data_IF_789001127539
#
_entry.id   IF_789001127539
#
_cell.length_a   1.000
_cell.length_b   1.000
_cell.length_c   1.000
_cell.angle_alpha   90.00
_cell.angle_beta   90.00
_cell.angle_gamma   90.00
#
_symmetry.space_group_name_H-M   'P 1'
#
loop_
_entity.id
_entity.type
_entity.pdbx_description
1 polymer ?
#
# COMPACT_ATOMS: atom_id res chain seq x y z
N UNK A 1 -45.31 1.00 10.31
CA UNK A 1 -44.66 1.56 11.52
C UNK A 1 -43.75 2.52 10.72
N UNK A 2 -44.60 3.56 10.51
CA UNK A 2 -43.99 5.11 10.43
C UNK A 2 -42.70 5.40 10.91
N UNK A 3 -41.87 5.25 10.19
CA UNK A 3 -40.31 5.42 10.64
C UNK A 3 -39.50 6.63 10.55
N UNK A 4 -40.34 7.76 11.11
CA UNK A 4 -39.88 9.12 11.21
C UNK A 4 -38.87 9.38 11.92
N UNK A 5 -37.43 9.48 11.31
CA UNK A 5 -36.32 9.55 12.44
C UNK A 5 -37.05 11.32 12.99
N UNK A 6 -36.52 10.72 14.07
CA UNK A 6 -36.43 12.16 15.03
C UNK A 6 -34.81 12.59 15.03
N UNK A 7 -34.65 13.53 14.25
CA UNK A 7 -33.45 14.30 14.35
C UNK A 7 -33.27 14.88 15.74
N UNK A 8 -32.31 14.68 16.35
CA UNK A 8 -32.13 15.07 17.60
C UNK A 8 -32.20 16.65 17.83
N UNK A 9 -32.22 17.69 18.40
CA UNK A 9 -32.78 18.78 17.95
C UNK A 9 -30.63 19.68 17.89
N UNK A 10 -30.17 18.40 18.67
CA UNK A 10 -28.66 18.93 18.61
C UNK A 10 -27.96 18.57 16.98
N UNK A 11 -28.48 17.65 16.09
CA UNK A 11 -28.28 17.49 14.75
C UNK A 11 -28.89 18.72 14.28
N UNK A 12 -30.07 19.31 14.01
CA UNK A 12 -30.90 20.25 13.26
C UNK A 12 -29.86 21.53 14.15
N UNK A 13 -29.94 21.77 15.26
CA UNK A 13 -28.91 23.11 15.41
C UNK A 13 -27.47 23.07 14.84
N UNK A 14 -26.89 21.88 14.93
CA UNK A 14 -25.83 21.76 13.74
C UNK A 14 -25.75 21.76 12.45
N UNK A 15 -26.63 21.53 11.88
CA UNK A 15 -26.53 21.60 10.73
C UNK A 15 -26.88 22.70 10.02
N UNK A 16 -28.02 23.62 10.82
CA UNK A 16 -28.23 24.80 10.76
C UNK A 16 -27.21 25.87 11.08
N UNK A 17 -25.72 25.18 12.20
CA UNK A 17 -24.56 26.66 12.51
C UNK A 17 -23.98 26.47 11.29
N UNK A 18 -23.89 25.45 10.64
CA UNK A 18 -22.85 24.93 9.65
C UNK A 18 -23.54 25.58 8.15
N UNK A 19 -24.67 25.69 8.42
CA UNK A 19 -25.30 26.76 7.26
C UNK A 19 -25.17 27.78 6.85
N UNK A 20 -25.56 28.62 8.41
CA UNK A 20 -25.07 30.28 8.87
C UNK A 20 -23.59 30.50 8.77
N UNK A 21 -22.29 28.94 8.65
CA UNK A 21 -21.07 30.04 8.93
C UNK A 21 -20.99 29.51 7.36
N UNK A 22 -21.65 29.19 6.60
CA UNK A 22 -21.04 28.96 5.06
C UNK A 22 -22.15 29.93 4.35
N UNK A 23 -23.11 30.58 5.16
CA UNK A 23 -23.52 31.63 4.46
C UNK A 23 -22.70 32.86 4.40
N UNK A 24 -21.89 33.19 5.60
CA UNK A 24 -20.95 34.51 5.71
C UNK A 24 -20.00 34.33 5.73
N UNK A 25 -19.28 33.22 6.22
CA UNK A 25 -17.61 32.87 4.99
C UNK A 25 -18.00 32.45 3.75
N UNK A 26 -16.87 32.96 3.49
CA UNK A 26 -16.43 32.25 1.78
C UNK A 26 -16.11 31.03 1.99
N UNK A 27 -16.39 29.82 2.73
CA UNK A 27 -15.72 28.80 2.88
C UNK A 27 -15.31 28.15 1.80
N UNK A 28 -14.33 28.44 1.31
CA UNK A 28 -13.24 27.72 0.18
C UNK A 28 -13.40 26.28 0.50
N UNK A 29 -14.16 25.12 -0.49
CA UNK A 29 -13.97 23.90 -0.43
C UNK A 29 -12.62 23.34 0.56
N UNK A 30 -13.01 22.35 0.84
CA UNK A 30 -11.84 22.17 2.15
C UNK A 30 -10.95 22.01 1.25
N UNK A 31 -11.00 21.32 -0.09
CA UNK A 31 -9.59 21.18 -0.31
C UNK A 31 -8.29 22.13 -1.13
N UNK A 32 -9.38 23.61 -1.61
CA UNK A 32 -9.36 24.30 -2.07
C UNK A 32 -8.26 25.44 -1.06
N UNK A 33 -9.07 25.75 0.17
CA UNK A 33 -8.40 26.36 1.91
C UNK A 33 -7.34 24.81 2.19
N UNK A 34 -7.22 23.98 1.90
CA UNK A 34 -6.32 23.43 2.08
C UNK A 34 -5.15 23.04 0.88
N UNK A 35 -5.29 23.59 0.19
CA UNK A 35 -4.46 23.67 -1.04
C UNK A 35 -3.61 25.08 -0.74
N UNK A 36 -4.37 26.20 -0.56
CA UNK A 36 -4.43 27.98 -0.20
C UNK A 36 -3.12 27.66 1.17
N UNK A 37 -3.25 26.94 2.22
CA UNK A 37 -2.69 26.87 3.07
C UNK A 37 -1.27 26.41 2.67
N UNK A 38 -1.23 24.73 2.13
CA UNK A 38 0.05 24.60 1.84
C UNK A 38 0.86 25.29 1.26
N UNK A 39 0.13 26.00 -0.11
CA UNK A 39 0.98 27.19 -0.64
C UNK A 39 1.49 28.32 0.13
N UNK A 40 0.52 28.55 0.94
CA UNK A 40 1.09 29.64 2.07
C UNK A 40 2.21 29.58 3.15
N UNK A 41 2.45 28.18 3.13
CA UNK A 41 3.06 27.35 4.09
C UNK A 41 4.61 26.53 3.13
N UNK A 42 4.59 27.01 1.90
CA UNK A 42 5.47 26.19 0.93
C UNK A 42 6.87 25.93 1.71
N UNK A 43 7.42 26.87 2.26
CA UNK A 43 8.68 27.03 2.34
C UNK A 43 8.90 25.81 3.55
N UNK A 44 8.10 25.97 4.77
CA UNK A 44 8.09 25.08 5.76
C UNK A 44 7.75 22.99 5.58
N UNK A 45 6.48 23.58 4.20
CA UNK A 45 6.26 21.87 4.35
C UNK A 45 6.64 20.95 2.71
N UNK A 46 7.06 21.83 2.05
CA UNK A 46 7.43 21.50 1.03
C UNK A 46 9.13 21.89 0.43
N UNK A 47 9.78 23.14 0.05
CA UNK A 47 10.70 23.88 -0.38
C UNK A 47 12.00 23.52 0.37
N UNK A 48 11.91 23.56 1.81
CA UNK A 48 13.11 23.69 3.11
C UNK A 48 12.86 22.09 3.29
N UNK A 49 12.32 21.50 3.06
CA UNK A 49 11.82 19.87 3.31
C UNK A 49 13.19 18.84 2.63
N UNK A 50 14.13 18.28 3.41
CA UNK A 50 15.08 17.60 2.64
C UNK A 50 14.58 16.03 2.77
N UNK A 51 14.77 15.89 1.49
CA UNK A 51 14.33 14.24 1.25
C UNK A 51 15.82 13.33 2.43
N UNK A 52 15.13 12.46 2.94
CA UNK A 52 16.28 11.57 3.27
C UNK A 52 16.99 10.84 2.57
N UNK A 53 17.98 10.90 2.38
CA UNK A 53 18.52 10.17 1.18
C UNK A 53 19.40 8.72 2.19
N UNK A 54 20.01 7.60 0.98
CA UNK A 54 20.45 6.57 1.65
C UNK A 54 22.16 7.06 2.39
N UNK A 55 22.61 6.10 3.22
CA UNK A 55 23.48 6.43 3.92
C UNK A 55 24.25 5.07 4.70
N UNK A 56 25.31 5.02 4.34
CA UNK A 56 25.66 3.52 4.91
C UNK A 56 25.88 3.84 5.97
N UNK A 57 26.33 4.82 7.05
CA UNK A 57 26.35 4.96 8.48
C UNK A 57 25.26 4.72 9.16
N UNK A 58 24.52 5.62 8.71
CA UNK A 58 22.55 5.32 9.23
C UNK A 58 22.30 4.02 9.25
N UNK A 59 22.13 3.25 7.74
CA UNK A 59 22.02 1.43 7.39
C UNK A 59 22.78 0.85 8.59
N UNK A 60 24.14 1.18 8.65
CA UNK A 60 24.93 0.19 9.89
C UNK A 60 24.29 0.63 11.53
N UNK A 61 24.10 1.98 11.80
CA UNK A 61 23.27 2.00 13.08
C UNK A 61 21.92 1.62 13.04
N UNK A 62 21.37 1.34 12.41
CA UNK A 62 19.55 0.69 12.59
C UNK A 62 20.38 -0.99 12.50
N UNK A 63 21.31 -1.76 11.67
CA UNK A 63 21.45 -2.90 11.84
C UNK A 63 21.99 -3.20 13.15
N UNK A 64 22.71 -1.90 13.93
CA UNK A 64 23.14 -2.21 14.93
C UNK A 64 21.72 -2.20 16.48
N UNK A 65 20.96 -1.78 15.81
CA UNK A 65 20.01 -1.59 16.80
C UNK A 65 19.00 -2.79 16.80
N UNK A 66 19.17 -3.45 15.22
CA UNK A 66 18.19 -4.56 14.89
C UNK A 66 19.01 -6.04 15.66
N UNK A 67 20.54 -5.87 15.92
CA UNK A 67 21.39 -6.92 16.60
C UNK A 67 21.00 -6.99 17.93
N UNK A 68 20.61 -5.56 18.66
CA UNK A 68 20.11 -5.65 20.19
C UNK A 68 18.60 -6.45 19.98
N UNK A 69 17.80 -6.29 19.29
CA UNK A 69 16.86 -6.76 19.32
C UNK A 69 16.99 -8.02 19.16
N UNK A 70 17.71 -8.81 18.45
CA UNK A 70 18.09 -9.80 18.03
C UNK A 70 18.90 -10.80 19.53
N UNK A 71 19.80 -10.44 19.96
CA UNK A 71 20.45 -10.57 20.74
C UNK A 71 18.89 -10.79 22.01
N UNK A 72 18.16 -9.93 22.46
CA UNK A 72 17.34 -10.14 23.07
C UNK A 72 15.86 -10.80 22.81
N UNK A 73 16.21 -11.81 21.58
CA UNK A 73 15.25 -12.83 21.14
C UNK A 73 13.66 -12.12 20.30
N UNK A 74 13.90 -10.80 20.22
CA UNK A 74 13.07 -9.88 20.05
C UNK A 74 13.06 -9.94 18.42
N UNK A 75 12.81 -10.72 17.51
CA UNK A 75 12.37 -11.17 16.23
C UNK A 75 12.17 -10.40 15.28
N UNK A 76 10.80 -10.49 15.74
CA UNK A 76 9.72 -8.74 14.81
C UNK A 76 10.64 -7.52 14.72
N UNK A 77 11.31 -7.14 16.04
CA UNK A 77 11.49 -5.61 15.86
C UNK A 77 12.58 -5.73 15.44
N UNK A 78 13.33 -6.98 15.44
CA UNK A 78 14.84 -6.94 14.64
C UNK A 78 14.63 -6.78 13.12
N UNK A 79 13.95 -7.61 12.91
CA UNK A 79 13.60 -7.77 11.22
C UNK A 79 13.11 -6.45 10.62
N UNK A 80 12.60 -5.45 11.79
CA UNK A 80 11.51 -3.89 10.83
C UNK A 80 13.05 -3.27 11.23
N UNK A 81 13.94 -3.33 12.08
CA UNK A 81 14.86 -2.36 11.85
C UNK A 81 16.08 -2.86 11.15
N UNK A 82 16.18 -4.77 10.74
CA UNK A 82 17.15 -4.85 9.32
C UNK A 82 16.24 -4.11 8.09
N UNK A 83 15.14 -3.99 8.11
CA UNK A 83 14.16 -3.18 7.41
C UNK A 83 14.68 -1.62 6.72
N UNK A 84 14.74 -1.22 8.06
CA UNK A 84 15.14 0.30 8.09
C UNK A 84 16.62 0.48 7.50
N UNK A 85 17.55 -0.62 7.97
CA UNK A 85 18.97 -0.62 7.78
C UNK A 85 19.14 -0.81 6.04
N UNK A 86 18.46 -2.08 5.28
CA UNK A 86 18.68 -2.10 4.13
C UNK A 86 17.80 -0.83 3.30
N UNK A 87 16.77 -0.26 3.99
CA UNK A 87 16.33 0.83 3.23
C UNK A 87 17.09 1.91 3.30
N UNK A 88 18.30 2.17 4.05
CA UNK A 88 18.59 3.49 4.09
C UNK A 88 20.33 2.67 3.60
N UNK A 89 20.46 1.75 3.57
CA UNK A 89 21.77 1.07 2.62
C UNK A 89 21.76 1.55 1.16
N UNK A 90 23.01 2.27 0.59
CA UNK A 90 23.23 2.50 -0.77
C UNK A 90 23.30 1.13 -1.84
N UNK A 91 23.18 0.97 -2.65
CA UNK A 91 22.55 -0.04 -3.66
C UNK A 91 24.25 -0.91 -3.92
N UNK A 92 24.45 -1.87 -3.46
CA UNK A 92 25.77 -2.69 -3.63
C UNK A 92 26.42 -2.57 -2.33
N UNK A 93 26.01 -1.75 -1.60
CA UNK A 93 27.37 -1.87 -0.08
C UNK A 93 27.11 -2.87 0.50
N UNK A 94 28.16 -3.39 1.66
CA UNK A 94 28.62 -3.67 2.31
C UNK A 94 27.84 -3.96 3.53
N UNK A 95 27.07 -2.98 3.67
CA UNK A 95 25.65 -2.83 4.58
C UNK A 95 24.27 -3.11 4.17
N UNK A 96 24.23 -3.22 2.98
CA UNK A 96 23.25 -3.79 2.33
C UNK A 96 23.22 -5.10 2.49
N UNK A 97 24.23 -5.49 2.18
CA UNK A 97 24.31 -6.83 1.77
C UNK A 97 24.37 -7.68 3.41
N UNK A 98 24.98 -6.79 4.68
CA UNK A 98 24.89 -7.58 5.88
C UNK A 98 23.51 -7.51 6.31
N UNK A 99 22.71 -6.39 6.12
CA UNK A 99 21.02 -6.21 6.41
C UNK A 99 20.57 -7.74 6.11
N UNK A 100 20.86 -7.43 4.57
CA UNK A 100 19.88 -9.08 4.53
C UNK A 100 20.49 -10.40 5.00
N UNK A 101 22.32 -10.70 5.26
CA UNK A 101 22.50 -11.49 5.60
C UNK A 101 21.92 -11.72 7.23
N UNK A 102 21.50 -10.78 8.35
CA UNK A 102 21.24 -10.64 9.09
C UNK A 102 19.60 -10.79 9.60
N UNK A 103 18.92 -10.55 8.32
CA UNK A 103 17.62 -11.03 8.46
C UNK A 103 17.32 -12.66 8.25
N UNK A 104 18.37 -13.66 7.29
CA UNK A 104 18.38 -14.83 7.09
C UNK A 104 18.88 -15.50 8.24
N UNK A 105 19.20 -14.55 9.33
CA UNK A 105 19.91 -15.42 10.48
C UNK A 105 18.66 -15.67 11.41
N UNK A 106 17.55 -14.42 11.04
CA UNK A 106 16.47 -14.49 12.36
C UNK A 106 15.34 -15.81 11.44
N UNK A 107 15.20 -15.73 10.03
CA UNK A 107 14.20 -16.58 9.63
C UNK A 107 14.96 -17.80 9.55
N UNK A 108 16.15 -18.16 9.73
CA UNK A 108 16.71 -19.43 10.29
C UNK A 108 16.15 -19.66 11.85
N UNK A 109 16.20 -19.23 12.56
CA UNK A 109 15.26 -19.27 13.91
C UNK A 109 14.21 -19.35 14.17
N UNK A 110 13.10 -18.99 13.29
CA UNK A 110 12.31 -18.79 13.19
C UNK A 110 11.69 -20.37 12.31
N UNK A 111 12.46 -21.41 11.63
CA UNK A 111 12.43 -22.32 10.70
C UNK A 111 12.02 -21.98 9.04
N UNK A 112 12.11 -20.77 9.55
CA UNK A 112 11.56 -19.97 7.27
C UNK A 112 12.67 -20.23 6.65
N UNK A 113 13.32 -21.41 6.06
CA UNK A 113 14.54 -21.48 5.86
C UNK A 113 14.19 -21.21 4.36
N UNK A 114 12.87 -21.32 3.71
CA UNK A 114 12.77 -20.52 2.04
C UNK A 114 13.20 -19.19 2.36
N UNK A 115 12.90 -18.30 3.31
CA UNK A 115 12.91 -16.45 3.35
C UNK A 115 14.69 -16.85 3.88
N UNK A 116 15.03 -17.85 4.63
CA UNK A 116 16.36 -17.68 4.88
C UNK A 116 17.17 -17.67 3.68
N UNK A 117 16.92 -18.45 2.86
CA UNK A 117 17.89 -18.73 1.69
C UNK A 117 17.92 -17.65 0.44
N UNK A 118 16.37 -16.97 0.72
CA UNK A 118 16.29 -15.83 -0.22
C UNK A 118 16.71 -14.74 -0.15
N UNK A 119 16.99 -14.29 0.86
CA UNK A 119 17.89 -13.05 1.74
C UNK A 119 19.31 -13.63 2.12
N UNK A 120 20.09 -14.77 2.29
CA UNK A 120 21.04 -15.31 1.52
C UNK A 120 21.69 -15.05 0.30
N UNK A 121 20.74 -14.98 -0.75
CA UNK A 121 20.85 -14.71 -2.43
C UNK A 121 21.09 -13.39 -2.13
N UNK A 122 20.38 -12.05 -1.62
CA UNK A 122 20.25 -10.97 -1.95
C UNK A 122 22.04 -11.08 -1.31
N UNK A 123 22.46 -11.42 0.17
CA UNK A 123 23.40 -10.76 0.40
C UNK A 123 24.20 -10.85 -0.24
N UNK A 124 24.51 -11.98 -0.80
CA UNK A 124 25.14 -12.97 -2.28
C UNK A 124 25.69 -11.67 -3.37
N UNK A 125 24.10 -11.31 -3.58
CA UNK A 125 24.34 -10.39 -4.79
C UNK A 125 24.67 -9.03 -4.29
N UNK A 126 25.44 -8.77 -3.40
CA UNK A 126 26.00 -7.57 -3.03
C UNK A 126 26.83 -7.70 -2.38
N UNK A 127 28.00 -6.51 -1.96
CA UNK A 127 29.32 -6.61 -1.49
C UNK A 127 29.48 -7.17 -0.14
N UNK A 128 29.01 -8.39 0.16
CA UNK A 128 28.98 -8.99 0.96
C UNK A 128 30.23 -9.74 1.86
N UNK A 129 30.51 -9.48 2.95
CA UNK A 129 32.71 -9.10 3.62
C UNK A 129 32.66 -10.90 3.27
N UNK A 130 33.86 -11.22 2.57
CA UNK A 130 34.60 -11.82 2.30
C UNK A 130 34.79 -12.76 3.30
N UNK A 131 35.17 -12.29 4.34
CA UNK A 131 35.49 -12.55 5.63
C UNK A 131 34.08 -13.69 6.57
N UNK A 132 32.72 -13.52 6.04
CA UNK A 132 32.04 -13.60 6.83
C UNK A 132 31.22 -14.66 5.62
N UNK A 133 31.63 -14.95 4.92
CA UNK A 133 30.85 -15.89 3.68
C UNK A 133 30.76 -17.41 4.79
N UNK A 134 31.68 -17.93 5.14
CA UNK A 134 31.65 -18.97 5.46
C UNK A 134 30.32 -19.12 6.60
N UNK A 135 30.35 -18.20 7.37
CA UNK A 135 28.91 -18.06 8.58
C UNK A 135 27.29 -18.04 6.95
N UNK A 136 27.59 -17.55 6.28
CA UNK A 136 26.27 -17.73 5.66
C UNK A 136 26.03 -18.89 4.49
N UNK A 137 27.78 -19.68 4.24
CA UNK A 137 27.49 -21.23 3.45
C UNK A 137 27.28 -22.10 4.63
N UNK A 138 27.34 -21.50 5.69
CA UNK A 138 26.75 -22.84 6.77
C UNK A 138 25.29 -22.64 7.23
N UNK A 139 24.75 -21.81 7.03
CA UNK A 139 23.49 -21.35 7.26
C UNK A 139 22.43 -21.73 5.86
N UNK A 140 23.16 -21.79 4.70
CA UNK A 140 22.29 -21.88 3.71
C UNK A 140 22.47 -23.62 3.29
N UNK A 141 23.67 -24.24 3.94
CA UNK A 141 23.44 -25.55 3.85
C UNK A 141 22.66 -26.10 4.91
N UNK A 142 22.31 -25.59 6.06
CA UNK A 142 21.56 -26.03 7.24
C UNK A 142 20.02 -25.86 6.63
N UNK A 143 19.62 -24.67 5.96
CA UNK A 143 18.68 -24.34 5.64
C UNK A 143 18.05 -25.66 4.58
N UNK A 144 18.72 -25.95 3.83
CA UNK A 144 18.59 -26.99 2.56
C UNK A 144 18.11 -28.30 3.68
N UNK A 145 19.47 -28.66 4.36
CA UNK A 145 19.48 -29.99 5.69
C UNK A 145 17.94 -30.06 5.83
N UNK A 146 17.40 -29.14 6.48
CA UNK A 146 16.04 -28.61 6.94
C UNK A 146 14.63 -28.73 5.90
N UNK A 147 14.99 -28.02 5.07
CA UNK A 147 13.89 -28.76 3.77
C UNK A 147 14.33 -29.75 3.52
N UNK A 148 15.07 -30.28 3.08
CA UNK A 148 15.15 -32.03 2.90
C UNK A 148 14.71 -32.84 3.87
N UNK A 149 14.70 -32.20 5.43
CA UNK A 149 13.88 -33.58 6.15
C UNK A 149 12.32 -32.91 6.51
N UNK A 150 11.89 -32.29 5.53
CA UNK A 150 10.60 -32.22 5.52
C UNK A 150 10.27 -30.93 6.76
N UNK A 151 11.10 -30.28 7.34
CA UNK A 151 11.13 -29.13 8.48
C UNK A 151 10.60 -28.01 7.94
N UNK A 152 10.59 -27.54 6.52
CA UNK A 152 10.52 -26.57 6.10
C UNK A 152 8.46 -26.19 6.13
N UNK A 153 8.02 -24.94 6.54
CA UNK A 153 6.90 -24.60 6.86
C UNK A 153 6.21 -24.35 5.33
N UNK A 154 4.99 -24.77 5.31
CA UNK A 154 4.04 -23.88 4.23
C UNK A 154 4.01 -22.53 4.22
N UNK A 155 4.99 -21.57 3.35
CA UNK A 155 5.20 -20.38 3.26
C UNK A 155 4.21 -19.74 1.86
N UNK A 156 2.81 -19.55 2.21
CA UNK A 156 2.02 -18.78 1.63
C UNK A 156 1.86 -17.29 1.78
N UNK A 157 2.74 -16.81 1.36
CA UNK A 157 2.27 -15.07 1.38
C UNK A 157 0.81 -14.73 1.60
N UNK A 158 0.26 -14.25 2.58
CA UNK A 158 -1.02 -13.86 2.63
C UNK A 158 -2.38 -15.07 2.14
N UNK A 159 -2.63 -15.91 2.93
CA UNK A 159 -3.36 -16.90 2.16
C UNK A 159 -4.49 -15.71 2.29
N UNK A 160 -4.88 -16.18 0.92
CA UNK A 160 -6.24 -15.87 0.73
C UNK A 160 -7.39 -16.96 0.35
N UNK A 161 -8.65 -16.85 1.28
CA UNK A 161 -9.83 -17.38 0.99
C UNK A 161 -10.26 -17.20 -0.73
N UNK A 162 -9.89 -17.52 -1.68
CA UNK A 162 -10.35 -17.94 -2.76
C UNK A 162 -12.15 -18.12 -2.61
N UNK A 163 -12.67 -17.60 -4.32
CA UNK A 163 -13.91 -17.77 -4.42
C UNK A 163 -14.28 -19.34 -4.72
N UNK A 164 -15.04 -19.89 -3.35
CA UNK A 164 -15.72 -21.35 -3.61
C UNK A 164 -16.87 -21.14 -3.86
N UNK A 165 -17.25 -20.71 -4.90
CA UNK A 165 -18.88 -20.80 -5.46
C UNK A 165 -18.40 -20.50 -6.95
N UNK A 166 -19.82 -20.70 -7.52
CA UNK A 166 -19.87 -20.23 -9.25
C UNK A 166 -19.56 -18.75 -9.39
N UNK A 167 -18.36 -17.92 -10.24
CA UNK A 167 -17.86 -16.81 -10.39
C UNK A 167 -18.81 -16.01 -11.38
N UNK A 168 -19.31 -14.80 -10.74
CA UNK A 168 -19.63 -13.81 -12.18
C UNK A 168 -19.12 -14.09 -13.65
N UNK A 169 -19.65 -14.72 -14.57
CA UNK A 169 -18.58 -14.77 -15.91
C UNK A 169 -17.82 -13.80 -16.27
N UNK A 170 -18.10 -12.45 -15.93
CA UNK A 170 -17.90 -11.10 -16.26
C UNK A 170 -16.86 -10.59 -15.49
N UNK A 171 -17.00 -11.12 -13.63
CA UNK A 171 -16.56 -10.26 -12.74
C UNK A 171 -15.49 -11.25 -11.85
N UNK A 172 -14.54 -12.12 -12.42
CA UNK A 172 -13.81 -13.15 -11.79
C UNK A 172 -13.99 -13.30 -10.28
N UNK A 173 -13.83 -12.13 -9.98
CA UNK A 173 -13.32 -11.80 -8.33
C UNK A 173 -14.84 -11.49 -7.34
N UNK A 174 -16.36 -11.73 -8.22
CA UNK A 174 -17.52 -11.46 -7.76
C UNK A 174 -18.01 -12.83 -7.28
N UNK A 175 -18.87 -13.29 -6.79
CA UNK A 175 -19.71 -14.37 -6.86
C UNK A 175 -21.04 -13.98 -8.04
N UNK A 176 -21.27 -15.11 -8.28
CA UNK A 176 -22.45 -15.08 -8.94
C UNK A 176 -23.97 -14.85 -8.13
N UNK A 177 -24.52 -14.01 -8.57
CA UNK A 177 -26.14 -13.80 -7.47
C UNK A 177 -25.77 -12.39 -6.83
N UNK A 178 -24.50 -11.91 -6.71
CA UNK A 178 -24.14 -10.73 -6.22
C UNK A 178 -24.44 -9.57 -7.42
N UNK A 179 -25.62 -9.05 -6.91
CA UNK A 179 -25.74 -7.78 -7.79
C UNK A 179 -25.67 -6.61 -7.06
N UNK A 180 -26.43 -5.10 -7.36
CA UNK A 180 -26.12 -4.20 -6.95
C UNK A 180 -27.39 -3.30 -6.69
N UNK A 181 -27.43 -2.54 -5.76
CA UNK A 181 -29.23 -1.52 -5.83
C UNK A 181 -28.62 -0.17 -5.33
N UNK A 182 -29.60 0.56 -5.59
CA UNK A 182 -29.83 1.64 -4.69
C UNK A 182 -30.46 2.03 -3.44
N UNK A 183 -30.21 2.43 -2.50
CA UNK A 183 -30.68 2.60 -1.13
C UNK A 183 -30.81 4.17 -1.01
N UNK A 184 -31.79 4.38 -0.45
CA UNK A 184 -31.86 5.81 -0.41
C UNK A 184 -31.23 6.76 0.38
N UNK A 185 -30.68 6.19 1.55
CA UNK A 185 -29.68 6.72 2.46
C UNK A 185 -28.61 6.49 2.12
N UNK A 186 -27.97 5.42 1.08
CA UNK A 186 -26.14 5.04 1.72
C UNK A 186 -26.09 5.48 0.49
N UNK A 187 -27.50 5.66 -1.12
CA UNK A 187 -26.77 5.39 -2.31
C UNK A 187 -26.40 3.91 -2.89
N UNK A 188 -25.43 3.78 -3.87
CA UNK A 188 -25.04 2.52 -3.89
C UNK A 188 -24.46 1.40 -3.32
N UNK A 189 -25.27 -0.43 -3.44
CA UNK A 189 -24.73 -1.39 -2.03
C UNK A 189 -24.88 -2.41 -3.18
N UNK A 190 -24.13 -3.43 -2.69
CA UNK A 190 -24.30 -4.86 -3.36
C UNK A 190 -25.18 -5.35 -2.50
N UNK A 191 -25.73 -6.52 -3.25
CA UNK A 191 -27.34 -7.49 -2.76
C UNK A 191 -26.66 -8.72 -2.93
N UNK A 192 -27.45 -9.68 -2.03
CA UNK A 192 -27.29 -11.11 -2.65
C UNK A 192 -28.80 -10.64 -3.89
N UNK A 193 -28.86 -11.79 -4.53
CA UNK A 193 -29.65 -12.26 -5.33
C UNK A 193 -30.21 -13.94 -5.50
N UNK A 194 -29.11 -14.55 -4.19
CA UNK A 194 -29.36 -16.06 -4.05
C UNK A 194 -28.90 -16.05 -2.96
N UNK A 195 -29.36 -17.20 -2.55
CA UNK A 195 -29.06 -17.76 -0.81
C UNK A 195 -27.13 -18.12 -0.94
N UNK A 196 -26.61 -17.44 0.11
CA UNK A 196 -25.20 -18.25 0.00
C UNK A 196 -25.01 -18.93 1.72
N UNK A 197 -24.02 -19.48 1.84
CA UNK A 197 -24.27 -20.52 2.86
C UNK A 197 -23.16 -19.82 4.01
N UNK A 198 -23.12 -20.11 4.92
CA UNK A 198 -21.72 -19.42 5.93
C UNK A 198 -20.58 -20.57 5.69
N UNK A 199 -19.76 -19.27 5.29
CA UNK A 199 -18.05 -20.02 4.42
C UNK A 199 -18.43 -19.98 3.08
N UNK A 200 -18.99 -19.35 2.44
CA UNK A 200 -19.13 -18.79 1.27
C UNK A 200 -18.43 -17.76 0.87
N UNK A 201 -17.33 -17.88 0.11
CA UNK A 201 -16.90 -16.19 -0.21
C UNK A 201 -17.13 -15.67 -1.67
N UNK A 202 -17.63 -14.74 -1.42
CA UNK A 202 -18.66 -13.77 -2.27
C UNK A 202 -18.09 -12.57 -3.18
N UNK A 203 -16.66 -12.29 -2.64
CA UNK A 203 -15.68 -11.12 -3.36
C UNK A 203 -14.16 -11.62 -3.00
N UNK A 204 -13.63 -11.86 -3.95
CA UNK A 204 -12.46 -12.04 -3.45
C UNK A 204 -11.58 -10.36 -4.67
N UNK A 205 -11.22 -9.66 -4.13
CA UNK A 205 -11.06 -8.50 -5.18
C UNK A 205 -9.26 -7.57 -5.04
N UNK A 206 -8.26 -7.52 -5.78
CA UNK A 206 -7.03 -7.19 -5.77
C UNK A 206 -7.41 -5.59 -5.34
N UNK A 207 -6.16 -5.07 -4.39
CA UNK A 207 -5.74 -4.18 -4.35
C UNK A 207 -5.21 -3.49 -5.86
N UNK A 208 -6.09 -1.94 -5.83
CA UNK A 208 -5.87 -1.50 -7.13
C UNK A 208 -4.55 -0.54 -6.26
N UNK A 209 -4.77 0.06 -5.65
CA UNK A 209 -4.10 1.00 -5.46
C UNK A 209 -4.01 0.82 -3.57
N UNK A 210 -2.10 0.86 -2.98
CA UNK A 210 -2.33 0.92 -1.66
C UNK A 210 -1.43 1.84 -1.27
N UNK A 211 -1.56 2.88 0.03
CA UNK A 211 -0.89 3.56 0.33
C UNK A 211 -0.19 3.34 2.14
N UNK A 212 0.79 3.57 2.19
CA UNK A 212 1.44 3.06 3.45
C UNK A 212 2.16 4.34 4.13
N UNK A 213 1.05 4.55 5.37
CA UNK A 213 2.17 5.62 6.63
C UNK A 213 3.33 5.76 7.30
N UNK A 214 3.77 6.35 7.20
CA UNK A 214 5.25 6.32 7.67
C UNK A 214 5.50 5.12 8.63
N UNK A 215 4.59 5.14 9.58
CA UNK A 215 5.04 3.79 10.88
C UNK A 215 4.96 2.52 10.67
N UNK A 216 4.24 2.24 8.80
CA UNK A 216 4.41 0.66 8.54
C UNK A 216 5.22 1.09 7.08
N UNK A 217 5.78 1.64 6.42
CA UNK A 217 6.45 1.60 5.56
C UNK A 217 7.59 0.71 5.57
N UNK A 218 8.38 -0.04 6.20
CA UNK A 218 8.89 -1.12 6.87
C UNK A 218 8.09 -2.36 7.09
N UNK A 219 6.95 -2.45 7.54
CA UNK A 219 6.26 -3.58 7.86
C UNK A 219 5.44 -4.19 6.26
N UNK A 220 5.12 -3.25 5.57
CA UNK A 220 4.00 -3.79 4.48
C UNK A 220 4.58 -2.91 3.30
N UNK A 221 4.32 -4.13 2.37
CA UNK A 221 4.99 -3.68 0.39
C UNK A 221 4.14 -2.22 0.21
N UNK A 222 4.71 -1.36 0.04
CA UNK A 222 3.86 0.01 -0.83
C UNK A 222 3.55 0.12 -2.03
N UNK A 223 3.30 -1.32 -2.75
CA UNK A 223 2.63 -1.51 -3.88
C UNK A 223 1.07 -1.99 -3.58
N UNK A 224 1.18 -2.97 -2.84
CA UNK A 224 0.38 -4.20 -2.97
C UNK A 224 -0.40 -3.98 -1.51
N UNK A 225 0.27 -3.67 -0.09
CA UNK A 225 0.08 -3.60 1.46
C UNK A 225 0.35 -5.01 1.85
N UNK A 226 0.78 -5.66 1.10
CA UNK A 226 0.82 -7.11 2.02
C UNK A 226 1.74 -6.96 3.46
N UNK A 227 1.80 -7.46 4.21
CA UNK A 227 2.96 -8.08 4.75
C UNK A 227 3.93 -9.00 4.54
N UNK A 228 4.89 -9.06 4.32
CA UNK A 228 5.68 -10.38 3.34
C UNK A 228 6.53 -10.84 4.62
N UNK A 229 6.19 -11.04 5.85
CA UNK A 229 6.49 -11.66 7.22
C UNK A 229 8.22 -10.42 6.93
N UNK A 230 8.42 -9.27 6.96
CA UNK A 230 9.00 -8.46 6.78
C UNK A 230 10.35 -8.63 5.72
N UNK A 231 9.79 -9.74 4.90
CA UNK A 231 10.87 -9.97 3.68
C UNK A 231 10.77 -8.62 2.78
N UNK A 232 10.84 -7.63 3.04
CA UNK A 232 11.02 -6.48 2.02
C UNK A 232 12.21 -6.37 1.21
N UNK A 233 11.68 -5.52 0.05
CA UNK A 233 13.09 -5.32 -0.95
C UNK A 233 13.24 -3.53 -0.90
N UNK A 234 14.04 -2.36 -0.27
CA UNK A 234 14.06 -1.06 -0.52
C UNK A 234 14.36 -0.82 -2.13
N UNK A 235 13.67 0.51 -2.39
CA UNK A 235 13.62 1.04 -3.74
C UNK A 235 15.16 1.40 -3.32
N UNK A 236 15.77 1.15 -4.83
CA UNK A 236 17.49 1.42 -4.65
C UNK A 236 17.73 2.87 -4.94
N UNK A 237 16.67 4.03 -4.55
CA UNK A 237 16.86 5.06 -4.95
C UNK A 237 16.37 6.40 -3.64
N UNK A 238 15.17 5.90 -2.96
CA UNK A 238 14.87 6.63 -1.91
C UNK A 238 14.94 5.96 -0.54
N UNK A 239 14.27 6.18 0.82
CA UNK A 239 14.28 5.44 1.87
C UNK A 239 13.02 5.27 2.50
N UNK A 240 12.09 5.65 1.38
CA UNK A 240 10.35 5.68 1.58
C UNK A 240 9.74 4.38 1.38
N UNK A 241 9.85 3.69 0.00
CA UNK A 241 8.77 2.76 -0.06
C UNK A 241 9.51 1.53 -0.73
N UNK A 242 9.11 0.40 0.36
CA UNK A 242 10.02 -0.80 0.68
C UNK A 242 8.84 -1.83 -0.66
N UNK A 243 9.00 -3.03 -0.76
CA UNK A 243 8.61 -4.00 -1.76
C UNK A 243 8.67 -5.65 -1.45
N UNK A 244 7.21 -6.25 -1.49
CA UNK A 244 7.69 -7.84 -1.40
C UNK A 244 8.44 -8.24 -2.34
N UNK A 245 8.49 -7.62 -3.64
CA UNK A 245 9.62 -8.59 -5.12
C UNK A 245 9.87 -7.55 -5.77
N UNK A 246 10.72 -8.05 -6.47
CA UNK A 246 10.77 -7.49 -7.45
C UNK A 246 9.79 -6.89 -8.90
N UNK A 247 9.03 -7.88 -8.81
CA UNK A 247 7.83 -7.38 -9.77
C UNK A 247 6.65 -6.23 -9.10
N UNK A 248 6.31 -6.26 -7.98
CA UNK A 248 6.13 -5.12 -6.88
C UNK A 248 6.91 -3.80 -7.09
N UNK A 249 8.41 -3.59 -7.17
CA UNK A 249 8.82 -2.98 -7.32
C UNK A 249 8.95 -2.00 -8.48
N UNK A 250 8.66 -3.29 -9.64
CA UNK A 250 8.66 -3.27 -11.15
C UNK A 250 7.73 -2.19 -11.66
N UNK A 251 6.40 -3.00 -10.67
CA UNK A 251 5.01 -2.14 -11.32
C UNK A 251 4.86 -1.03 -10.71
N UNK A 252 4.95 -0.71 -9.30
CA UNK A 252 4.84 0.35 -8.34
C UNK A 252 5.79 1.66 -9.00
N UNK A 253 6.81 0.89 -9.52
CA UNK A 253 8.02 2.10 -10.13
C UNK A 253 7.16 2.71 -11.30
N UNK A 254 6.56 1.88 -11.96
CA UNK A 254 6.08 2.06 -13.47
C UNK A 254 4.67 3.09 -13.26
N UNK A 255 4.00 2.67 -12.13
CA UNK A 255 2.57 3.50 -12.05
C UNK A 255 2.76 4.43 -11.42
N UNK A 256 3.03 4.84 -10.09
CA UNK A 256 3.05 5.79 -9.64
C UNK A 256 4.39 6.19 -8.70
N UNK A 257 4.79 5.72 -8.74
CA UNK A 257 6.07 5.44 -7.35
C UNK A 257 7.55 6.14 -8.61
N UNK A 258 7.71 6.25 -9.85
CA UNK A 258 8.59 7.19 -10.20
C UNK A 258 8.24 8.66 -10.49
N UNK A 259 7.07 9.28 -9.61
CA UNK A 259 6.40 10.71 -9.34
C UNK A 259 6.62 10.75 -7.83
N UNK A 260 6.67 9.36 -7.50
CA UNK A 260 6.96 9.74 -5.81
C UNK A 260 8.31 9.80 -5.35
N UNK A 261 9.21 9.30 -6.00
CA UNK A 261 10.55 8.88 -5.58
C UNK A 261 11.42 10.10 -5.63
N UNK A 262 11.88 10.77 -4.47
CA UNK A 262 12.54 11.76 -3.80
C UNK A 262 11.33 12.97 -3.60
N UNK A 263 10.05 12.80 -3.39
CA UNK A 263 9.07 13.84 -2.87
C UNK A 263 8.71 13.00 -1.83
N UNK A 264 9.13 11.80 -1.42
CA UNK A 264 8.66 11.09 0.26
C UNK A 264 8.03 11.60 1.50
N UNK A 265 9.33 12.74 2.05
CA UNK A 265 8.80 13.56 2.60
C UNK A 265 8.27 14.68 3.00
N UNK A 266 8.15 15.55 1.58
CA UNK A 266 7.30 16.69 1.49
C UNK A 266 6.01 15.77 1.83
N UNK A 267 5.32 14.91 0.60
CA UNK A 267 4.54 14.58 0.84
C UNK A 267 3.93 13.83 2.08
N UNK A 268 4.67 13.59 3.16
CA UNK A 268 4.21 13.41 4.50
C UNK A 268 3.87 14.51 5.27
N UNK A 269 4.66 15.38 4.99
CA UNK A 269 4.57 16.53 5.56
C UNK A 269 3.25 17.42 5.51
N UNK A 270 2.48 17.00 3.97
CA UNK A 270 1.45 17.73 3.51
C UNK A 270 0.11 16.30 3.41
N UNK A 271 0.10 15.47 4.28
CA UNK A 271 -0.37 14.05 4.36
C UNK A 271 -0.99 13.65 5.53
N UNK A 272 -2.07 13.54 6.38
CA UNK A 272 -2.49 12.45 7.31
C UNK A 272 -3.61 11.50 7.26
N UNK A 273 -2.84 9.83 8.12
CA UNK A 273 -3.95 9.01 8.04
C UNK A 273 -4.71 8.90 6.65
N UNK A 274 -3.76 8.65 5.90
CA UNK A 274 -4.01 7.86 4.50
C UNK A 274 -4.46 8.86 3.06
N UNK A 275 -4.97 9.97 4.08
CA UNK A 275 -4.48 11.15 2.94
C UNK A 275 -3.73 11.19 1.28
N UNK A 276 -3.00 10.54 1.61
CA UNK A 276 -2.00 10.09 0.66
C UNK A 276 -2.53 9.11 -0.77
N UNK A 277 -3.72 8.59 -0.42
CA UNK A 277 -4.67 8.03 -1.68
C UNK A 277 -5.12 8.68 -2.50
N UNK A 278 -4.98 10.14 -2.38
CA UNK A 278 -5.62 11.32 -3.64
C UNK A 278 -4.86 11.21 -4.12
N UNK A 279 -3.35 11.81 -3.87
CA UNK A 279 -2.09 12.31 -4.75
C UNK A 279 -2.12 10.83 -5.48
N UNK A 280 -1.54 9.69 -4.91
CA UNK A 280 -1.52 8.30 -5.49
C UNK A 280 -2.42 7.67 -6.59
N UNK A 281 -3.57 8.37 -6.55
CA UNK A 281 -5.09 7.75 -7.70
C UNK A 281 -4.46 8.91 -8.53
N UNK A 282 -4.04 10.16 -8.01
CA UNK A 282 -3.74 11.32 -9.44
C UNK A 282 -2.59 10.50 -10.16
N UNK A 283 -1.59 10.61 -9.71
CA UNK A 283 -0.32 9.67 -10.06
C UNK A 283 -0.89 8.44 -11.04
N UNK A 284 -1.48 7.26 -10.63
CA UNK A 284 -1.92 6.53 -11.39
C UNK A 284 -3.10 6.52 -12.50
N UNK A 285 -3.99 7.65 -11.99
CA UNK A 285 -4.35 8.08 -13.52
C UNK A 285 -3.93 8.60 -14.77
N UNK A 286 -2.73 9.30 -14.07
CA UNK A 286 -1.65 10.05 -15.22
C UNK A 286 -1.38 8.78 -15.81
N UNK A 287 -0.50 8.01 -15.32
CA UNK A 287 0.06 7.06 -15.77
C UNK A 287 -1.16 6.26 -17.10
N UNK A 288 -2.25 5.54 -16.43
CA UNK A 288 -2.80 5.07 -17.26
C UNK A 288 -3.56 5.79 -18.24
N UNK A 289 -3.27 7.40 -18.40
CA UNK A 289 -3.84 8.00 -19.46
C UNK A 289 -2.11 8.79 -20.44
N UNK A 290 -0.99 7.50 -20.27
CA UNK A 290 0.06 7.70 -20.59
C UNK A 290 0.46 9.34 -20.67
N UNK A 291 0.58 9.52 -19.21
CA UNK A 291 1.17 10.62 -18.51
C UNK A 291 0.54 12.12 -19.41
N UNK A 292 -0.15 12.18 -20.07
CA UNK A 292 -1.24 13.06 -20.66
C UNK A 292 -2.56 13.69 -19.55
N UNK A 293 -1.85 14.57 -18.75
CA UNK A 293 -2.70 15.15 -18.12
C UNK A 293 -3.86 16.02 -18.64
N UNK A 294 -3.76 16.75 -19.49
CA UNK A 294 -4.96 17.48 -20.32
C UNK A 294 -5.78 16.85 -20.85
N UNK A 295 -5.75 15.37 -21.21
CA UNK A 295 -6.50 14.27 -22.00
C UNK A 295 -7.30 13.52 -20.18
N UNK A 296 -6.40 13.57 -19.53
CA UNK A 296 -6.97 12.82 -18.31
C UNK A 296 -8.19 14.31 -17.52
N UNK A 297 -7.60 15.21 -17.18
CA UNK A 297 -8.32 15.95 -17.07
C UNK A 297 -9.56 16.37 -17.72
N UNK A 298 -9.60 16.67 -18.71
CA UNK A 298 -10.75 16.83 -20.01
C UNK A 298 -11.87 15.66 -19.64
N UNK A 299 -11.06 14.20 -19.15
CA UNK A 299 -12.25 13.40 -19.10
C UNK A 299 -12.82 13.17 -17.40
N UNK A 300 -11.84 13.99 -16.37
CA UNK A 300 -12.30 13.55 -15.46
C UNK A 300 -13.62 14.86 -15.27
N UNK A 301 -13.42 15.80 -15.07
CA UNK A 301 -13.46 16.86 -15.23
C UNK A 301 -15.92 16.76 -15.55
N UNK A 302 -15.60 16.13 -17.21
CA UNK A 302 -16.59 15.95 -18.35
C UNK A 302 -17.39 14.86 -17.31
N UNK A 303 -17.02 13.57 -16.75
CA UNK A 303 -17.44 13.12 -16.63
C UNK A 303 -17.88 12.65 -14.63
N UNK A 304 -17.43 13.68 -14.02
CA UNK A 304 -17.50 13.72 -12.87
C UNK A 304 -19.06 13.42 -12.29
N UNK A 305 -19.08 12.84 -11.33
CA UNK A 305 -20.78 12.75 -10.65
C UNK A 305 -21.82 11.98 -11.40
N UNK A 306 -21.00 11.62 -12.99
CA UNK A 306 -22.34 11.11 -13.96
C UNK A 306 -22.94 9.89 -13.47
N UNK A 307 -22.49 8.69 -12.44
CA UNK A 307 -22.81 7.64 -11.94
C UNK A 307 -22.15 6.57 -12.46
N UNK A 308 -21.32 5.92 -11.65
CA UNK A 308 -20.58 4.90 -11.81
C UNK A 308 -21.13 3.67 -11.72
N UNK A 309 -21.10 2.27 -12.59
CA UNK A 309 -21.42 1.11 -12.16
C UNK A 309 -20.22 0.24 -12.54
N UNK A 310 -19.55 0.12 -11.25
CA UNK A 310 -18.47 -1.02 -11.69
C UNK A 310 -19.04 -2.70 -12.15
N UNK A 311 -19.85 -2.99 -12.27
CA UNK A 311 -20.69 -4.30 -12.59
C UNK A 311 -20.80 -4.42 -13.92
N UNK A 312 -20.62 -2.94 -14.53
CA UNK A 312 -21.00 -3.28 -15.81
C UNK A 312 -19.92 -3.44 -17.02
N UNK A 313 -18.74 -3.15 -16.52
CA UNK A 313 -17.37 -3.86 -16.44
C UNK A 313 -17.06 -5.09 -17.10
N UNK A 314 -15.95 -5.74 -18.19
CA UNK A 314 -15.93 -6.83 -17.89
C UNK A 314 -14.22 -7.42 -17.52
N UNK A 315 -14.14 -7.85 -16.36
CA UNK A 315 -12.90 -8.06 -15.82
C UNK A 315 -12.32 -9.38 -16.47
N UNK A 316 -12.92 -10.31 -16.99
CA UNK A 316 -12.16 -11.30 -17.77
C UNK A 316 -10.94 -10.26 -18.72
N UNK A 317 -11.15 -9.26 -19.24
CA UNK A 317 -10.54 -8.51 -20.11
C UNK A 317 -9.97 -7.24 -19.16
N UNK A 318 -9.35 -7.32 -18.72
CA UNK A 318 -8.87 -6.44 -17.41
C UNK A 318 -8.27 -5.06 -18.24
N UNK A 319 -8.49 -4.14 -18.08
CA UNK A 319 -8.45 -2.42 -18.46
C UNK A 319 -8.41 -1.72 -16.96
N UNK A 320 -7.28 -1.53 -16.74
CA UNK A 320 -7.05 -0.71 -15.74
C UNK A 320 -8.07 0.70 -16.07
N UNK A 321 -7.50 1.64 -17.67
CA UNK A 321 -7.75 2.29 -17.76
C UNK A 321 -9.28 2.79 -17.83
N UNK A 322 -10.50 1.15 -18.07
CA UNK A 322 -11.62 1.40 -18.02
C UNK A 322 -11.98 1.73 -16.56
N UNK A 323 -11.25 0.68 -15.76
CA UNK A 323 -11.55 0.95 -14.80
C UNK A 323 -11.51 2.09 -13.57
N UNK A 324 -10.51 2.85 -13.58
CA UNK A 324 -10.08 4.06 -13.34
C UNK A 324 -11.38 5.31 -13.90
N UNK A 325 -11.75 5.04 -15.65
CA UNK A 325 -12.89 5.66 -15.68
C UNK A 325 -13.90 5.44 -15.21
N UNK A 326 -14.44 4.44 -14.67
CA UNK A 326 -15.52 3.84 -13.84
C UNK A 326 -15.65 4.59 -12.44
N UNK A 327 -13.97 4.55 -12.17
CA UNK A 327 -14.54 4.60 -10.62
C UNK A 327 -14.47 6.75 -10.39
N UNK A 328 -14.03 7.08 -11.57
CA UNK A 328 -14.08 8.60 -11.44
C UNK A 328 -15.83 9.30 -11.92
N UNK A 329 -16.37 7.75 -12.45
CA UNK A 329 -17.73 8.73 -12.53
C UNK A 329 -18.88 8.46 -11.05
N UNK A 330 -18.24 7.92 -10.33
CA UNK A 330 -18.78 7.78 -8.37
C UNK A 330 -19.94 9.22 -8.11
N UNK A 331 -21.02 9.19 -8.00
CA UNK A 331 -21.73 10.19 -7.90
C UNK A 331 -21.31 9.78 -5.95
N UNK A 332 -21.03 11.32 -5.35
CA UNK A 332 -21.36 11.32 -3.66
C UNK A 332 -23.00 11.12 -3.79
N UNK A 333 -23.76 10.43 -2.82
CA UNK A 333 -24.58 11.08 -1.94
C UNK A 333 -24.34 12.64 -1.63
N UNK A 334 -25.27 13.51 -2.14
CA UNK A 334 -25.66 14.51 -1.66
C UNK A 334 -26.21 14.33 -0.29
N UNK A 335 -25.89 15.09 0.82
CA UNK A 335 -26.40 15.21 1.63
C UNK A 335 -28.07 15.77 1.38
N UNK A 336 -29.04 15.29 1.88
CA UNK A 336 -30.20 16.24 1.72
C UNK A 336 -29.90 17.96 2.08
#
# INVERSE_FOLDING_TARGET
MDNTKQDNAIGTMMDRLLDLVRKDLQVKTTMAAFRDFVLEQDEELLSNVEEPVKGNAKAAHFRQQGNHFYLAKRYEKALEKYNESICYAEAGSDQLAMGYANRSAIYFEQGEYEFALLNIRFARNHNYPEKLREKLDMREKNCRLKIDEGLAKDNVPCPRLGINVEVNPKIPCLAKGIGMKQYSASGRGLVAERNFKTGDVILDEKTVISVMGSPFKFLYCSHCGISNQHSLIPCPNCVMYMYCSEECLAEDKRLTHRFECGFGAQSENITFNGSNIAPKLFLYGLTLFNDDMEQMMKYCEKFANTGANPLTLDYTKYDPLEEFKMLHKAKLPRTP
#
